data_IF_800344560188
#
_entry.id   IF_800344560188
#
_cell.length_a   1.000
_cell.length_b   1.000
_cell.length_c   1.000
_cell.angle_alpha   90.00
_cell.angle_beta   90.00
_cell.angle_gamma   90.00
#
_symmetry.space_group_name_H-M   'P 1'
#
loop_
_entity.id
_entity.type
_entity.pdbx_description
1 polymer ?
#
# COMPACT_ATOMS: atom_id res chain seq x y z
N UNK A 1 26.37 -5.83 17.84
CA UNK A 1 26.09 -4.74 17.91
C UNK A 1 25.22 -3.56 17.10
N UNK A 2 23.56 -3.48 17.62
CA UNK A 2 22.64 -3.11 16.37
C UNK A 2 23.47 -1.83 16.17
N UNK A 3 23.94 -1.62 14.98
CA UNK A 3 23.73 -0.68 14.13
C UNK A 3 22.89 0.03 13.68
N UNK A 4 22.75 1.60 14.36
CA UNK A 4 21.75 2.58 14.03
C UNK A 4 21.61 2.49 12.61
N UNK A 5 20.36 2.54 12.52
CA UNK A 5 19.49 2.56 10.57
C UNK A 5 18.82 3.72 11.01
N UNK A 6 19.37 4.24 9.70
CA UNK A 6 19.36 6.15 9.14
C UNK A 6 18.37 5.78 7.89
N UNK A 7 17.39 6.61 7.89
CA UNK A 7 16.87 6.88 6.63
C UNK A 7 17.50 6.97 5.32
N UNK A 8 18.65 8.30 5.47
CA UNK A 8 19.35 8.26 4.64
C UNK A 8 20.32 7.25 4.39
N UNK A 9 20.45 6.24 5.00
CA UNK A 9 21.08 5.06 4.44
C UNK A 9 20.20 4.48 3.01
N UNK A 10 19.18 4.68 3.17
CA UNK A 10 17.87 4.46 2.02
C UNK A 10 17.80 5.42 0.98
N UNK A 11 18.57 6.31 0.68
CA UNK A 11 18.60 7.52 -0.31
C UNK A 11 18.97 6.87 -2.18
N UNK A 12 18.55 7.22 -3.12
CA UNK A 12 18.79 6.81 -4.31
C UNK A 12 18.67 7.84 -5.12
N UNK A 13 18.83 8.17 -6.23
CA UNK A 13 19.11 9.38 -6.95
C UNK A 13 17.80 8.68 -7.93
N UNK A 14 16.73 9.53 -8.70
CA UNK A 14 15.97 9.11 -9.53
C UNK A 14 15.72 10.04 -10.73
N UNK A 15 16.21 10.03 -12.06
CA UNK A 15 15.78 10.95 -13.05
C UNK A 15 13.96 11.20 -12.90
N UNK A 16 13.45 12.87 -12.34
CA UNK A 16 11.96 12.70 -12.64
C UNK A 16 11.22 12.53 -13.93
N UNK A 17 11.87 11.91 -15.09
CA UNK A 17 11.51 11.45 -16.31
C UNK A 17 11.03 10.01 -16.00
N UNK A 18 11.53 9.30 -14.98
CA UNK A 18 10.80 7.71 -14.71
C UNK A 18 9.89 7.67 -13.76
N UNK A 19 9.68 9.12 -13.33
CA UNK A 19 8.29 8.84 -12.14
C UNK A 19 6.61 8.79 -12.74
N UNK A 20 6.10 7.82 -12.98
CA UNK A 20 4.89 7.67 -14.04
C UNK A 20 4.18 8.25 -13.26
N UNK A 21 3.66 9.55 -13.89
CA UNK A 21 2.45 10.40 -13.45
C UNK A 21 1.25 9.74 -13.51
N UNK A 22 1.14 9.25 -14.45
CA UNK A 22 -0.05 8.20 -15.33
C UNK A 22 0.01 6.92 -15.70
N UNK A 23 -0.80 5.63 -15.32
CA UNK A 23 -1.18 4.65 -15.58
C UNK A 23 -0.87 4.17 -17.20
N UNK A 24 -0.10 3.00 -17.86
CA UNK A 24 -0.15 2.46 -19.17
C UNK A 24 -1.56 2.26 -19.34
N UNK A 25 -1.58 2.40 -20.65
CA UNK A 25 -2.44 2.57 -21.44
C UNK A 25 -3.57 1.21 -21.25
N UNK A 26 -2.76 -0.10 -21.54
CA UNK A 26 -3.56 -1.31 -20.52
C UNK A 26 -2.71 -1.49 -19.13
N UNK A 27 -3.56 -2.02 -18.09
CA UNK A 27 -2.77 -2.78 -17.08
C UNK A 27 -1.69 -3.72 -17.04
N UNK A 28 -1.79 -4.37 -18.36
CA UNK A 28 -0.42 -5.45 -18.22
C UNK A 28 0.22 -4.76 -19.28
N UNK A 29 0.73 -3.65 -19.62
CA UNK A 29 1.58 -3.32 -20.38
C UNK A 29 2.68 -2.63 -19.98
N UNK A 30 2.71 -2.72 -18.44
CA UNK A 30 3.97 -1.69 -17.60
C UNK A 30 4.70 -3.35 -17.44
N UNK A 31 5.96 -3.30 -17.56
CA UNK A 31 7.12 -3.85 -17.29
C UNK A 31 7.11 -4.53 -16.17
N UNK A 32 7.73 -5.92 -16.28
CA UNK A 32 8.08 -6.64 -14.96
C UNK A 32 9.72 -7.30 -15.23
N UNK A 33 10.24 -6.49 -14.07
CA UNK A 33 11.73 -7.07 -13.30
C UNK A 33 11.73 -8.28 -12.63
N UNK A 34 12.03 -8.81 -13.41
CA UNK A 34 12.67 -10.78 -12.79
C UNK A 34 13.86 -10.55 -12.20
N UNK A 35 14.08 -10.49 -10.36
CA UNK A 35 15.00 -10.50 -9.96
C UNK A 35 15.41 -11.77 -9.45
N UNK A 36 16.35 -12.49 -9.80
CA UNK A 36 16.82 -13.43 -9.20
C UNK A 36 17.70 -13.87 -9.06
N UNK A 37 18.53 -14.67 -8.25
CA UNK A 37 20.26 -15.09 -7.54
C UNK A 37 20.85 -14.26 -8.88
N UNK A 38 20.75 -12.67 -8.12
CA UNK A 38 21.52 -11.31 -8.83
C UNK A 38 21.80 -11.42 -10.57
N UNK A 39 20.76 -12.29 -10.99
CA UNK A 39 20.08 -11.20 -11.93
C UNK A 39 18.52 -11.17 -12.70
N UNK A 40 19.05 -9.63 -13.31
CA UNK A 40 17.70 -9.08 -13.80
C UNK A 40 17.37 -9.64 -15.18
N UNK A 41 16.11 -9.16 -15.18
CA UNK A 41 15.89 -9.55 -16.65
C UNK A 41 14.01 -9.17 -16.78
N UNK A 42 14.20 -8.37 -17.84
CA UNK A 42 12.98 -7.49 -18.01
C UNK A 42 11.82 -8.19 -18.89
N UNK A 43 10.58 -8.11 -18.54
CA UNK A 43 9.19 -8.70 -18.96
C UNK A 43 8.50 -8.36 -19.33
N UNK A 44 7.25 -8.36 -20.60
CA UNK A 44 6.09 -7.20 -19.58
C UNK A 44 5.15 -7.96 -18.73
N UNK A 45 4.46 -7.28 -17.65
CA UNK A 45 3.65 -7.94 -16.98
C UNK A 45 2.99 -9.01 -17.04
N UNK A 46 2.20 -8.80 -17.93
CA UNK A 46 1.55 -10.38 -18.84
C UNK A 46 2.40 -11.64 -18.88
N UNK A 47 3.52 -11.85 -18.70
CA UNK A 47 4.22 -12.95 -18.32
C UNK A 47 3.90 -13.45 -16.96
N UNK A 48 3.53 -12.45 -15.88
CA UNK A 48 4.20 -13.05 -14.44
C UNK A 48 3.80 -14.09 -14.04
N UNK A 49 2.75 -15.13 -15.03
CA UNK A 49 2.12 -16.20 -14.62
C UNK A 49 3.69 -17.28 -14.86
N UNK A 50 4.61 -16.93 -15.90
CA UNK A 50 5.59 -17.83 -16.17
C UNK A 50 6.92 -17.99 -14.86
N UNK A 51 6.45 -17.08 -13.70
CA UNK A 51 7.37 -16.85 -12.63
C UNK A 51 6.95 -18.29 -11.81
N UNK A 52 5.32 -18.19 -11.56
CA UNK A 52 4.87 -18.94 -10.61
C UNK A 52 4.87 -20.37 -10.92
N UNK A 53 5.24 -21.29 -9.47
CA UNK A 53 5.28 -22.56 -9.86
C UNK A 53 3.73 -23.29 -9.68
N UNK A 54 3.59 -24.39 -9.96
CA UNK A 54 2.12 -25.22 -9.71
C UNK A 54 1.95 -25.12 -7.82
N UNK A 55 2.92 -25.65 -7.18
CA UNK A 55 2.18 -25.12 -5.90
C UNK A 55 2.98 -24.44 -5.14
N UNK A 56 2.80 -23.15 -5.27
CA UNK A 56 2.71 -21.42 -5.26
C UNK A 56 1.12 -21.09 -4.95
N UNK A 57 1.39 -21.09 -3.73
CA UNK A 57 0.12 -19.97 -3.30
C UNK A 57 0.31 -18.46 -3.29
N UNK A 58 -0.59 -17.81 -4.18
CA UNK A 58 -0.91 -16.34 -4.46
C UNK A 58 -1.39 -15.70 -3.59
N UNK A 59 -0.91 -14.79 -2.88
CA UNK A 59 -1.93 -14.08 -1.94
C UNK A 59 -2.45 -12.58 -2.13
N UNK A 60 -3.68 -11.83 -2.59
CA UNK A 60 -4.43 -11.03 -2.84
C UNK A 60 -4.62 -9.66 -2.10
N UNK A 61 -4.46 -8.92 -2.29
CA UNK A 61 -5.31 -8.11 -1.05
C UNK A 61 -6.38 -7.52 -1.67
N UNK A 62 -7.42 -7.51 -1.51
CA UNK A 62 -8.43 -7.44 -1.94
C UNK A 62 -9.59 -6.01 -1.22
N UNK A 63 -8.38 -5.17 -0.69
CA UNK A 63 -9.03 -3.97 -0.71
C UNK A 63 -9.70 -2.79 -1.46
N UNK A 64 -10.79 -2.43 -1.11
CA UNK A 64 -11.23 -1.32 -1.79
C UNK A 64 -11.06 0.17 -1.66
N UNK A 65 -10.09 1.10 -2.46
CA UNK A 65 -10.33 1.89 -2.60
C UNK A 65 -11.59 3.10 -2.49
N UNK A 66 -11.89 3.95 -1.28
CA UNK A 66 -13.36 4.87 -1.58
C UNK A 66 -12.17 6.18 -1.83
N UNK A 67 -13.47 7.13 -2.14
CA UNK A 67 -13.02 8.31 -2.22
C UNK A 67 -12.81 8.97 -1.35
N UNK A 68 -11.85 8.84 -0.61
CA UNK A 68 -11.35 9.63 0.47
C UNK A 68 -10.65 10.96 0.87
N UNK A 69 -10.36 12.29 -0.33
CA UNK A 69 -10.08 13.23 -0.71
C UNK A 69 -11.22 14.23 -0.79
N UNK A 70 -11.76 14.73 0.45
CA UNK A 70 -12.32 16.03 0.11
C UNK A 70 -11.67 17.11 -0.27
N UNK A 71 -11.91 18.16 -1.44
CA UNK A 71 -11.37 19.61 -1.39
C UNK A 71 -12.91 20.47 -1.30
N UNK A 72 -12.91 21.34 0.26
CA UNK A 72 -13.53 21.98 0.34
C UNK A 72 -13.52 23.55 0.51
N UNK A 73 -14.40 24.55 0.59
CA UNK A 73 -14.02 26.14 0.68
C UNK A 73 -14.55 26.59 2.06
N UNK A 74 -13.45 27.34 2.80
CA UNK A 74 -14.15 28.05 3.74
C UNK A 74 -14.66 28.79 3.57
N UNK A 75 -15.41 29.81 5.02
CA UNK A 75 -16.10 30.74 4.82
C UNK A 75 -15.46 32.18 4.30
N UNK A 76 -14.05 32.27 4.14
CA UNK A 76 -13.70 33.53 3.99
C UNK A 76 -12.95 33.07 2.54
N UNK A 77 -13.45 32.24 1.60
CA UNK A 77 -13.11 31.54 0.09
C UNK A 77 -11.95 30.85 0.11
N UNK A 78 -10.97 30.77 1.31
CA UNK A 78 -10.01 29.62 0.81
C UNK A 78 -10.26 28.53 0.58
N UNK A 79 -9.52 27.70 -0.14
CA UNK A 79 -9.44 26.41 -0.24
C UNK A 79 -9.09 25.47 1.22
N UNK A 80 -9.07 24.21 1.46
CA UNK A 80 -9.13 23.09 2.32
C UNK A 80 -9.10 22.27 1.80
N UNK A 81 -8.21 20.81 2.55
CA UNK A 81 -8.54 19.63 2.09
C UNK A 81 -8.75 18.88 3.21
N UNK A 82 -9.70 17.60 3.05
CA UNK A 82 -9.77 16.68 4.45
C UNK A 82 -9.23 15.29 3.82
N UNK A 83 -8.44 14.92 3.97
CA UNK A 83 -8.43 13.48 3.84
C UNK A 83 -8.78 12.74 4.45
N UNK A 84 -10.18 11.83 4.37
CA UNK A 84 -10.51 10.51 5.50
C UNK A 84 -9.94 9.31 5.44
N UNK A 85 -8.74 9.50 6.37
CA UNK A 85 -8.01 8.15 6.62
C UNK A 85 -8.16 6.94 7.28
N UNK A 86 -9.59 7.36 7.97
CA UNK A 86 -10.35 6.14 8.44
C UNK A 86 -11.58 6.34 8.91
N UNK A 87 -12.58 5.85 8.56
CA UNK A 87 -13.73 6.29 9.02
C UNK A 87 -14.17 5.68 10.41
N UNK A 88 -14.53 6.15 11.15
CA UNK A 88 -14.57 5.71 12.94
C UNK A 88 -16.54 4.79 12.68
N UNK A 89 -16.87 6.14 12.67
CA UNK A 89 -18.41 5.89 12.60
C UNK A 89 -19.51 6.83 11.54
N UNK A 90 -20.71 6.63 11.52
CA UNK A 90 -21.69 7.20 10.10
C UNK A 90 -21.17 8.98 10.39
N UNK A 91 -20.80 9.47 11.51
CA UNK A 91 -20.52 10.88 11.62
C UNK A 91 -19.16 11.57 11.77
N UNK A 92 -18.05 10.37 12.11
CA UNK A 92 -17.10 10.57 12.70
C UNK A 92 -16.13 9.71 11.88
N UNK A 93 -14.36 10.53 11.32
CA UNK A 93 -13.81 9.63 11.03
C UNK A 93 -12.05 10.34 11.50
N UNK A 94 -10.73 9.29 11.08
CA UNK A 94 -9.43 10.02 11.37
C UNK A 94 -9.31 11.08 9.90
N UNK A 95 -8.69 11.92 10.23
CA UNK A 95 -8.31 12.70 9.02
C UNK A 95 -7.02 13.36 8.90
N UNK A 96 -6.60 12.99 7.64
CA UNK A 96 -5.20 14.33 7.30
C UNK A 96 -6.06 15.46 7.00
N UNK A 97 -5.62 16.89 6.90
CA UNK A 97 -6.01 18.13 6.44
C UNK A 97 -5.42 19.43 6.12
N UNK A 98 -5.34 19.61 5.32
CA UNK A 98 -4.35 20.94 4.19
C UNK A 98 -5.39 21.97 4.13
N UNK A 99 -4.45 22.87 5.45
CA UNK A 99 -5.20 24.38 5.23
C UNK A 99 -6.25 24.53 5.79
N UNK A 100 -7.23 23.44 6.94
CA UNK A 100 -7.66 23.66 7.90
C UNK A 100 -6.83 24.05 8.98
N UNK A 101 -8.16 24.71 10.16
CA UNK A 101 -7.66 26.08 10.77
C UNK A 101 -7.96 25.32 12.52
N UNK A 102 -6.78 24.21 12.76
CA UNK A 102 -6.87 22.96 13.57
C UNK A 102 -7.23 23.77 15.15
N UNK A 103 -7.10 25.12 15.15
CA UNK A 103 -7.58 25.82 16.38
C UNK A 103 -9.16 26.27 16.30
N UNK A 104 -9.91 26.50 15.34
CA UNK A 104 -10.82 26.83 15.96
C UNK A 104 -12.06 25.23 15.56
N UNK A 105 -12.20 25.08 16.55
CA UNK A 105 -13.03 23.81 17.27
C UNK A 105 -14.04 23.44 16.12
N UNK A 106 -15.05 24.60 15.87
CA UNK A 106 -16.29 24.24 15.04
C UNK A 106 -16.09 24.96 13.50
N UNK A 107 -16.08 24.52 12.78
CA UNK A 107 -16.17 25.67 11.39
C UNK A 107 -17.39 25.26 10.31
N UNK A 108 -17.91 25.77 9.37
CA UNK A 108 -18.24 25.55 8.50
C UNK A 108 -17.79 25.92 6.93
N UNK A 109 -17.91 24.45 6.14
CA UNK A 109 -17.03 24.52 5.13
C UNK A 109 -18.02 24.75 3.74
N UNK A 110 -17.88 24.97 2.60
CA UNK A 110 -18.74 24.86 1.88
C UNK A 110 -18.47 23.51 1.01
N UNK A 111 -19.21 22.47 0.33
CA UNK A 111 -18.94 21.79 -0.47
C UNK A 111 -20.00 22.56 -2.19
N UNK A 112 -20.09 21.85 -2.93
CA UNK A 112 -20.52 22.51 -3.90
C UNK A 112 -21.76 23.05 -3.99
N UNK A 113 -22.62 21.88 -3.14
CA UNK A 113 -24.02 22.33 -2.78
C UNK A 113 -25.03 22.87 -1.62
N UNK A 114 -23.89 22.43 -0.71
CA UNK A 114 -24.11 22.65 0.37
C UNK A 114 -23.10 22.72 1.92
N UNK A 115 -23.84 23.83 2.75
CA UNK A 115 -22.15 23.99 4.01
C UNK A 115 -22.58 23.18 4.88
N UNK A 116 -21.41 22.34 5.18
CA UNK A 116 -20.90 21.43 5.75
C UNK A 116 -20.16 22.16 6.68
N UNK A 117 -20.91 21.54 8.05
CA UNK A 117 -20.10 22.05 9.68
C UNK A 117 -19.59 20.84 9.80
N UNK A 118 -18.38 21.04 10.68
CA UNK A 118 -17.26 20.38 11.01
C UNK A 118 -17.24 20.70 12.45
N UNK A 119 -16.44 19.70 13.17
CA UNK A 119 -15.75 19.79 14.77
C UNK A 119 -15.19 19.35 15.03
N UNK A 120 -13.39 20.02 15.35
CA UNK A 120 -12.37 18.89 15.39
C UNK A 120 -12.29 18.30 16.90
N UNK A 121 -12.73 17.11 17.56
CA UNK A 121 -12.60 16.44 18.82
C UNK A 121 -10.99 16.14 18.83
N UNK A 122 -10.31 16.01 18.44
CA UNK A 122 -8.70 15.62 18.83
C UNK A 122 -7.81 15.47 17.80
N UNK A 123 -6.70 15.82 18.40
CA UNK A 123 -5.27 15.90 17.54
C UNK A 123 -4.32 15.55 17.52
N UNK A 124 -3.80 13.83 17.27
CA UNK A 124 -3.01 13.21 17.85
C UNK A 124 -2.37 12.56 16.26
N UNK A 125 -0.51 12.75 16.81
CA UNK A 125 0.34 12.26 16.08
C UNK A 125 0.17 12.64 13.74
N UNK A 126 -0.47 14.17 13.94
CA UNK A 126 -0.69 14.79 12.55
C UNK A 126 -1.80 13.74 12.31
N UNK A 127 -2.74 13.18 12.72
CA UNK A 127 -3.91 12.70 12.44
C UNK A 127 -5.00 13.82 13.35
N UNK A 128 -6.32 14.05 12.58
CA UNK A 128 -7.35 15.33 13.40
C UNK A 128 -8.29 14.38 13.23
N UNK A 129 -9.39 14.23 14.60
CA UNK A 129 -10.53 13.75 14.76
C UNK A 129 -11.54 14.29 14.45
N UNK A 130 -12.07 14.65 13.06
CA UNK A 130 -13.62 15.31 12.88
C UNK A 130 -14.81 14.55 13.02
N UNK A 131 -15.62 15.50 13.82
CA UNK A 131 -17.16 14.78 13.53
C UNK A 131 -17.80 15.88 12.14
N UNK A 132 -18.22 15.01 11.23
CA UNK A 132 -19.33 15.79 10.49
C UNK A 132 -20.84 15.71 10.65
N UNK A 133 -21.44 16.89 10.16
CA UNK A 133 -23.00 16.75 10.43
C UNK A 133 -23.43 16.37 9.31
N UNK A 134 -22.82 15.48 8.34
CA UNK A 134 -23.36 14.55 7.01
C UNK A 134 -22.82 13.03 7.52
N UNK A 135 -23.00 12.13 7.00
CA UNK A 135 -22.71 10.43 6.11
C UNK A 135 -21.09 11.09 5.69
N UNK A 136 -20.52 10.08 7.03
CA UNK A 136 -19.26 10.47 5.84
C UNK A 136 -18.83 9.76 4.89
N UNK A 137 -19.40 8.22 4.41
CA UNK A 137 -19.60 7.67 3.10
C UNK A 137 -20.52 8.43 2.31
N UNK A 138 -21.36 8.91 2.47
CA UNK A 138 -22.08 9.82 1.84
C UNK A 138 -21.50 11.10 1.58
N UNK A 139 -20.60 11.74 1.96
CA UNK A 139 -19.90 12.65 1.92
C UNK A 139 -18.31 12.05 0.41
N UNK A 140 -18.05 11.03 1.25
CA UNK A 140 -16.67 10.57 -0.06
C UNK A 140 -17.26 9.63 -1.31
N UNK A 141 -18.80 9.28 -1.14
CA UNK A 141 -19.15 8.90 -2.46
C UNK A 141 -19.78 9.92 -3.65
N UNK A 142 -19.94 11.09 -2.83
CA UNK A 142 -20.78 12.44 -3.45
C UNK A 142 -19.82 13.19 -4.05
N UNK A 143 -18.82 13.53 -3.08
CA UNK A 143 -18.10 14.63 -3.20
C UNK A 143 -16.54 14.72 -3.16
N UNK A 144 -16.69 12.70 -2.78
CA UNK A 144 -15.18 12.68 -2.65
C UNK A 144 -14.03 12.64 -3.97
N UNK A 145 -12.78 12.92 -3.95
CA UNK A 145 -11.60 12.60 -5.07
C UNK A 145 -10.90 11.06 -5.07
N UNK A 146 -10.35 10.48 -5.81
CA UNK A 146 -9.40 9.39 -5.91
C UNK A 146 -8.11 10.36 -5.18
N UNK A 147 -7.88 9.74 -3.91
CA UNK A 147 -6.61 9.87 -3.08
C UNK A 147 -5.28 9.80 -3.62
N UNK A 148 -5.30 9.85 -4.94
CA UNK A 148 -3.68 9.62 -5.79
C UNK A 148 -2.55 10.20 -4.80
N UNK A 149 -1.45 9.46 -4.65
CA UNK A 149 0.05 10.24 -4.18
C UNK A 149 -0.25 11.31 -4.88
N UNK A 150 0.86 12.34 -3.20
CA UNK A 150 0.99 13.48 -3.99
C UNK A 150 2.23 13.47 -4.64
N UNK A 151 3.27 12.50 -4.50
CA UNK A 151 4.50 12.70 -5.76
C UNK A 151 3.76 12.72 -7.10
N UNK A 152 3.11 12.29 -7.24
CA UNK A 152 2.30 12.22 -8.85
C UNK A 152 2.12 13.61 -9.38
N UNK A 153 1.76 14.87 -8.76
CA UNK A 153 1.82 15.82 -9.02
C UNK A 153 0.91 16.84 -9.70
N UNK A 154 0.00 16.28 -9.67
CA UNK A 154 -0.85 16.30 -10.49
C UNK A 154 -2.53 16.61 -9.67
N UNK A 155 -3.58 16.78 -10.43
CA UNK A 155 -4.95 16.47 -9.72
C UNK A 155 -5.26 15.16 -10.10
N UNK A 156 -6.52 14.51 -9.34
CA UNK A 156 -6.79 13.51 -10.15
C UNK A 156 -7.67 13.77 -11.03
N UNK A 157 -8.01 12.73 -12.00
CA UNK A 157 -8.86 12.65 -13.13
C UNK A 157 -10.06 11.47 -13.06
N UNK A 158 -10.59 11.58 -14.27
CA UNK A 158 -11.74 10.51 -14.42
C UNK A 158 -10.86 8.94 -14.39
N UNK A 159 -10.12 8.83 -14.95
CA UNK A 159 -9.41 7.78 -15.35
C UNK A 159 -8.84 7.19 -13.99
N UNK A 160 -8.53 7.72 -12.89
CA UNK A 160 -8.36 7.46 -11.47
C UNK A 160 -9.40 6.81 -10.71
N UNK A 161 -10.46 7.38 -10.93
CA UNK A 161 -11.58 6.39 -10.63
C UNK A 161 -11.56 4.94 -10.32
N UNK A 162 -10.90 4.38 -11.99
CA UNK A 162 -10.87 3.21 -12.71
C UNK A 162 -9.75 2.54 -12.33
N UNK A 163 -8.70 3.34 -13.08
CA UNK A 163 -7.05 3.23 -12.87
C UNK A 163 -6.81 2.50 -10.98
N UNK A 164 -6.98 4.02 -10.76
CA UNK A 164 -6.75 3.70 -8.75
C UNK A 164 -7.53 2.80 -7.92
N UNK A 165 -7.64 1.64 -8.92
CA UNK A 165 -8.17 0.17 -7.92
C UNK A 165 -7.91 -0.64 -8.40
N UNK A 166 -7.69 -2.18 -7.99
CA UNK A 166 -7.36 -3.51 -8.42
C UNK A 166 -8.95 -3.91 -8.84
N UNK A 167 -9.20 -4.92 -10.32
CA UNK A 167 -9.72 -5.28 -10.35
C UNK A 167 -10.46 -6.72 -9.83
N UNK A 168 -9.78 -6.83 -8.30
CA UNK A 168 -10.35 -7.87 -7.59
C UNK A 168 -10.56 -7.59 -6.19
N UNK A 169 -10.60 -6.15 -6.48
CA UNK A 169 -11.02 -5.46 -5.39
C UNK A 169 -12.72 -5.76 -4.26
N UNK A 170 -12.87 -5.90 -3.34
CA UNK A 170 -14.22 -6.46 -2.83
C UNK A 170 -14.75 -4.76 -2.71
N UNK A 171 -16.12 -5.21 -3.11
CA UNK A 171 -17.32 -4.06 -3.04
C UNK A 171 -17.84 -4.09 -1.46
N UNK A 172 -17.36 -4.94 -0.53
CA UNK A 172 -18.07 -4.96 0.72
C UNK A 172 -17.33 -4.04 1.84
N UNK A 173 -15.90 -4.55 1.21
CA UNK A 173 -14.88 -3.69 2.50
C UNK A 173 -14.15 -2.23 1.85
N UNK A 174 -14.97 -1.17 1.64
CA UNK A 174 -14.43 -0.19 1.47
C UNK A 174 -14.01 0.58 2.59
N UNK A 175 -13.04 0.31 3.00
CA UNK A 175 -11.86 0.97 4.01
C UNK A 175 -10.81 1.32 3.60
N UNK A 176 -10.48 1.41 2.49
CA UNK A 176 -8.69 1.78 2.31
C UNK A 176 -9.02 3.13 1.66
N UNK A 177 -7.66 3.98 2.16
CA UNK A 177 -7.52 5.58 2.07
C UNK A 177 -6.39 5.36 0.53
N UNK A 178 -5.99 4.35 0.18
CA UNK A 178 -4.71 4.39 -1.26
C UNK A 178 -4.68 2.67 -1.32
N UNK A 179 -4.58 2.90 -2.71
CA UNK A 179 -4.98 1.38 -3.29
C UNK A 179 -3.38 0.35 -2.93
N UNK A 180 -3.19 -0.56 -2.67
CA UNK A 180 -2.46 -1.63 -3.18
C UNK A 180 -1.92 -1.71 -4.45
N UNK A 181 -0.70 -1.02 -4.77
CA UNK A 181 -0.74 -0.16 -6.17
C UNK A 181 0.14 -1.75 -6.90
N UNK A 182 0.72 -2.91 -6.50
CA UNK A 182 1.44 -3.74 -7.12
C UNK A 182 -0.03 -4.67 -7.63
N UNK A 183 -1.36 -4.52 -7.08
CA UNK A 183 -2.33 -5.18 -7.85
C UNK A 183 -3.16 -4.16 -9.07
N UNK A 184 -2.55 -2.57 -9.34
CA UNK A 184 -3.12 -1.65 -10.29
C UNK A 184 -2.86 -2.64 -11.79
N UNK A 185 -1.67 -3.12 -11.52
CA UNK A 185 -0.70 -4.01 -12.94
C UNK A 185 -1.88 -5.29 -13.48
N UNK A 186 -2.45 -6.08 -12.45
CA UNK A 186 -3.40 -7.06 -13.11
C UNK A 186 -4.97 -6.36 -13.61
N UNK A 187 -5.04 -7.33 -15.22
CA UNK A 187 -6.71 -6.44 -15.67
C UNK A 187 -7.31 -8.17 -15.20
N UNK A 188 -8.15 -8.11 -15.46
CA UNK A 188 -9.31 -9.54 -15.54
C UNK A 188 -8.95 -10.49 -16.13
N UNK A 189 -8.07 -10.49 -16.98
CA UNK A 189 -8.09 -12.11 -18.14
C UNK A 189 -6.89 -12.49 -17.01
N UNK A 190 -6.02 -12.00 -17.00
CA UNK A 190 -4.12 -12.14 -16.35
C UNK A 190 -5.15 -12.77 -15.02
N UNK A 191 -6.01 -12.18 -14.20
CA UNK A 191 -6.34 -12.37 -12.90
C UNK A 191 -7.08 -13.53 -13.14
N UNK A 192 -8.00 -13.96 -13.84
CA UNK A 192 -8.81 -15.02 -14.01
C UNK A 192 -7.86 -16.18 -14.18
N UNK A 193 -6.65 -16.21 -15.12
CA UNK A 193 -5.60 -17.13 -15.77
C UNK A 193 -5.17 -17.58 -14.39
N UNK A 194 -4.53 -16.84 -13.71
CA UNK A 194 -3.97 -16.54 -12.64
C UNK A 194 -4.62 -17.77 -11.40
N UNK A 195 -6.20 -17.49 -11.05
CA UNK A 195 -6.38 -17.78 -9.82
C UNK A 195 -7.18 -19.48 -10.77
N UNK A 196 -7.63 -19.81 -12.21
CA UNK A 196 -7.61 -21.03 -12.60
C UNK A 196 -6.60 -21.98 -12.51
N UNK A 197 -5.00 -21.06 -12.67
CA UNK A 197 -3.72 -22.06 -12.84
C UNK A 197 -3.52 -22.75 -11.41
N UNK A 198 -3.59 -21.85 -10.54
CA UNK A 198 -2.42 -21.23 -9.71
C UNK A 198 -3.64 -21.04 -8.35
N UNK A 199 -2.98 -21.96 -6.67
CA UNK A 199 -4.17 -21.88 -5.60
C UNK A 199 -3.48 -20.37 -5.52
N UNK A 200 -4.71 -19.68 -5.05
CA UNK A 200 -4.78 -18.13 -4.63
C UNK A 200 -5.99 -18.13 -3.04
N UNK A 201 -5.56 -17.02 -2.79
CA UNK A 201 -6.03 -16.45 -1.05
C UNK A 201 -6.43 -15.19 -1.13
N UNK A 202 -7.34 -14.46 -0.67
CA UNK A 202 -7.20 -13.21 -0.31
C UNK A 202 -7.53 -13.06 0.83
N UNK A 203 -6.08 -11.35 1.23
CA UNK A 203 -6.52 -11.00 2.33
C UNK A 203 -7.08 -9.48 2.47
N UNK A 204 -7.60 -9.12 3.29
CA UNK A 204 -7.84 -7.54 3.63
C UNK A 204 -6.81 -6.40 4.10
N UNK A 205 -6.34 -5.43 3.80
CA UNK A 205 -5.67 -4.44 4.67
C UNK A 205 -5.70 -3.14 3.96
N UNK A 206 -6.65 -2.72 4.74
CA UNK A 206 -7.24 -1.32 4.83
C UNK A 206 -5.95 0.04 4.44
N UNK A 207 -5.26 0.18 3.76
CA UNK A 207 -4.18 1.51 3.41
C UNK A 207 -4.09 2.49 3.54
N UNK A 208 -3.81 2.84 5.32
CA UNK A 208 -4.23 4.42 4.76
C UNK A 208 -3.12 5.35 4.65
N UNK A 209 -3.30 6.66 4.61
CA UNK A 209 -2.85 7.65 3.64
C UNK A 209 -0.98 7.85 4.31
N UNK A 210 -1.00 7.54 5.93
CA UNK A 210 0.80 7.46 6.23
C UNK A 210 1.70 6.60 5.63
N UNK A 211 1.09 5.83 4.58
CA UNK A 211 2.12 4.93 3.58
C UNK A 211 2.75 6.03 2.57
N UNK A 212 1.68 6.98 1.90
CA UNK A 212 2.90 8.28 1.80
C UNK A 212 3.56 9.43 2.19
N UNK A 213 3.62 9.66 3.91
CA UNK A 213 4.36 10.20 4.42
C UNK A 213 6.10 9.96 4.55
N UNK A 214 6.76 10.31 4.45
CA UNK A 214 8.17 10.30 4.55
C UNK A 214 8.26 10.15 5.98
N UNK A 215 9.23 9.30 6.44
CA UNK A 215 9.93 8.99 8.23
C UNK A 215 9.73 10.66 8.49
N UNK A 216 9.49 10.15 9.98
CA UNK A 216 9.61 12.05 10.26
C UNK A 216 11.15 11.87 11.05
N UNK A 217 11.62 10.68 11.64
CA UNK A 217 12.59 10.60 12.07
C UNK A 217 13.90 10.10 11.35
N UNK A 218 15.23 11.10 11.73
CA UNK A 218 16.42 10.35 10.64
C UNK A 218 16.90 8.81 10.87
N UNK A 219 16.94 8.51 12.21
CA UNK A 219 17.22 7.43 13.46
C UNK A 219 15.96 6.43 13.05
N UNK A 220 16.15 5.08 12.89
CA UNK A 220 14.98 4.46 13.06
C UNK A 220 15.60 3.33 14.09
N UNK A 221 14.68 3.31 15.14
CA UNK A 221 15.22 2.32 16.28
C UNK A 221 14.19 1.18 16.72
N UNK A 222 14.02 0.27 17.04
CA UNK A 222 13.40 -0.79 17.71
C UNK A 222 11.97 -0.34 18.05
N UNK A 223 11.61 0.62 18.83
CA UNK A 223 10.51 1.79 19.05
C UNK A 223 9.49 2.19 17.38
N UNK A 224 10.14 2.11 16.52
CA UNK A 224 9.85 2.61 15.29
C UNK A 224 8.31 2.16 15.00
N UNK A 225 7.40 3.16 15.02
CA UNK A 225 6.11 2.28 14.30
C UNK A 225 5.61 2.94 13.35
N UNK A 226 4.49 2.47 12.33
CA UNK A 226 4.07 3.13 11.30
C UNK A 226 2.45 3.20 12.12
N UNK A 227 1.73 4.34 11.22
CA UNK A 227 0.40 4.16 11.89
C UNK A 227 -0.17 2.62 11.52
N UNK A 228 -1.28 2.79 12.39
CA UNK A 228 -1.96 1.77 12.82
C UNK A 228 -3.28 1.68 11.03
N UNK A 229 -3.00 0.11 10.88
CA UNK A 229 -3.83 -0.23 9.52
C UNK A 229 -4.27 -1.33 10.26
N UNK A 230 -6.11 -1.44 9.85
CA UNK A 230 -6.64 -2.53 9.93
C UNK A 230 -6.55 -3.86 9.13
N UNK A 231 -6.20 -5.14 8.95
CA UNK A 231 -6.58 -6.24 8.42
C UNK A 231 -7.23 -7.14 8.80
N UNK A 232 -7.77 -8.19 7.73
CA UNK A 232 -8.69 -9.10 7.76
C UNK A 232 -7.99 -10.65 7.05
N UNK A 233 -8.16 -11.73 7.87
CA UNK A 233 -7.58 -12.52 7.20
C UNK A 233 -8.92 -13.65 7.16
N UNK A 234 -9.41 -14.48 6.68
CA UNK A 234 -10.47 -15.12 6.66
C UNK A 234 -10.11 -16.17 7.20
N UNK A 235 -10.80 -17.61 7.95
CA UNK A 235 -10.43 -18.71 8.17
C UNK A 235 -10.21 -19.04 7.16
N UNK A 236 -11.21 -19.45 5.73
CA UNK A 236 -10.56 -20.36 4.46
C UNK A 236 -8.77 -20.18 4.05
N UNK A 237 -8.62 -18.68 4.28
CA UNK A 237 -7.24 -17.69 4.03
C UNK A 237 -6.29 -18.78 4.56
N UNK A 238 -6.06 -18.26 6.22
CA UNK A 238 -5.30 -18.81 7.46
C UNK A 238 -4.95 -20.31 6.80
N UNK A 239 -6.34 -21.32 6.48
CA UNK A 239 -5.81 -22.29 6.82
C UNK A 239 -5.49 -22.78 5.28
N UNK A 240 -5.67 -22.48 3.91
CA UNK A 240 -4.53 -22.19 2.70
C UNK A 240 -3.19 -22.02 3.52
N UNK A 241 -2.73 -20.78 4.16
CA UNK A 241 -1.40 -20.07 4.11
C UNK A 241 -1.01 -21.36 5.13
N UNK A 242 -1.39 -21.29 6.08
CA UNK A 242 -0.96 -22.87 6.73
C UNK A 242 -0.91 -24.12 6.32
N UNK A 243 -1.89 -24.39 5.77
CA UNK A 243 -1.33 -25.66 5.10
C UNK A 243 -0.02 -25.62 3.84
N UNK A 244 0.43 -24.39 3.12
CA UNK A 244 1.51 -24.12 3.06
C UNK A 244 2.59 -24.30 3.31
N UNK A 245 2.47 -23.44 4.18
CA UNK A 245 3.52 -23.50 5.63
C UNK A 245 4.08 -24.30 5.81
N UNK A 246 3.27 -25.33 6.58
CA UNK A 246 3.58 -26.88 6.67
C UNK A 246 3.99 -27.86 5.44
N UNK A 247 3.39 -27.77 4.41
CA UNK A 247 4.12 -28.25 3.60
C UNK A 247 5.63 -27.90 2.90
N UNK A 248 6.10 -27.00 3.46
CA UNK A 248 7.02 -25.99 3.29
C UNK A 248 7.03 -25.33 1.56
N UNK A 249 6.02 -25.06 1.27
CA UNK A 249 5.74 -24.73 -0.13
C UNK A 249 5.80 -23.27 -0.21
N UNK A 250 6.13 -22.81 -1.60
CA UNK A 250 6.23 -21.22 -1.74
C UNK A 250 4.53 -20.53 -1.33
N UNK A 251 5.16 -19.48 -0.47
CA UNK A 251 3.90 -18.56 -0.42
C UNK A 251 4.15 -17.01 -1.05
N UNK A 252 3.67 -16.49 -2.03
CA UNK A 252 3.97 -14.91 -2.88
C UNK A 252 2.73 -14.11 -2.47
N UNK A 253 3.53 -13.11 -1.79
CA UNK A 253 2.74 -11.54 -1.80
C UNK A 253 2.54 -10.90 -2.66
N UNK A 254 1.40 -10.39 -3.12
CA UNK A 254 1.64 -9.44 -4.14
C UNK A 254 1.06 -8.39 -3.39
N UNK A 255 2.19 -7.52 -3.47
CA UNK A 255 1.99 -6.21 -2.89
C UNK A 255 2.97 -6.12 -1.17
N UNK A 256 3.28 -4.92 -0.76
CA UNK A 256 3.94 -4.58 0.33
C UNK A 256 2.71 -4.44 1.44
N UNK A 257 1.58 -4.39 1.40
CA UNK A 257 0.12 -4.42 2.04
C UNK A 257 0.00 -5.84 1.94
N UNK A 258 0.06 -6.76 1.24
CA UNK A 258 -0.12 -8.02 1.67
C UNK A 258 1.13 -8.73 2.37
N UNK A 259 2.30 -8.23 2.40
CA UNK A 259 3.39 -8.91 2.92
C UNK A 259 3.04 -8.44 4.40
N UNK A 260 2.44 -6.92 4.52
CA UNK A 260 2.31 -6.57 5.62
C UNK A 260 1.27 -7.62 6.91
N UNK A 261 0.25 -7.68 6.16
CA UNK A 261 -0.67 -8.49 6.69
C UNK A 261 -0.36 -9.58 7.14
N UNK A 262 0.38 -10.68 6.54
CA UNK A 262 0.92 -11.73 6.70
C UNK A 262 1.87 -11.86 8.01
N UNK A 263 2.80 -11.14 7.55
CA UNK A 263 3.75 -10.93 8.42
C UNK A 263 3.30 -10.63 9.85
N UNK A 264 2.55 -9.46 10.02
CA UNK A 264 1.64 -9.36 11.18
C UNK A 264 0.85 -10.18 11.92
N UNK A 265 -0.08 -10.88 10.85
CA UNK A 265 -0.75 -12.34 11.56
C UNK A 265 -0.06 -13.51 12.00
N UNK A 266 1.31 -13.63 12.00
CA UNK A 266 2.00 -14.49 12.37
C UNK A 266 1.90 -14.60 13.72
N UNK A 267 2.00 -15.71 14.48
CA UNK A 267 1.85 -16.49 16.14
C UNK A 267 3.07 -17.30 16.18
N UNK A 268 4.13 -16.92 16.63
CA UNK A 268 5.31 -17.81 17.33
C UNK A 268 4.80 -18.92 18.40
N UNK A 269 3.59 -18.77 18.75
CA UNK A 269 3.47 -20.14 19.65
C UNK A 269 2.90 -21.03 18.70
N UNK A 270 1.77 -20.82 17.80
CA UNK A 270 1.22 -21.79 17.20
C UNK A 270 2.53 -22.33 15.56
N UNK A 271 3.05 -21.35 15.54
CA UNK A 271 3.79 -21.48 14.05
C UNK A 271 2.77 -21.19 12.66
N UNK A 272 1.74 -20.35 13.17
CA UNK A 272 0.66 -20.29 12.10
C UNK A 272 0.58 -19.19 11.89
N UNK A 273 -0.37 -18.43 10.56
CA UNK A 273 -0.96 -17.38 10.69
C UNK A 273 -2.51 -17.28 11.03
N UNK A 274 -2.69 -16.77 11.61
CA UNK A 274 -3.95 -16.48 12.68
C UNK A 274 -4.88 -15.41 11.78
N UNK A 275 -6.41 -16.31 11.91
CA UNK A 275 -7.44 -15.56 11.02
C UNK A 275 -8.15 -14.15 11.74
N UNK A 276 -8.61 -13.69 11.47
CA UNK A 276 -9.92 -12.07 12.16
C UNK A 276 -9.32 -11.66 11.46
N UNK A 277 -9.98 -10.48 12.41
CA UNK A 277 -9.95 -8.72 12.21
C UNK A 277 -8.97 -8.24 13.55
N UNK A 278 -7.54 -8.01 12.82
CA UNK A 278 -6.72 -7.79 13.48
C UNK A 278 -6.09 -6.24 13.10
N UNK A 279 -5.17 -5.46 13.45
CA UNK A 279 -4.08 -4.46 13.51
C UNK A 279 -2.65 -4.31 13.20
N UNK A 280 -2.37 -4.00 12.69
CA UNK A 280 -0.66 -3.86 12.48
C UNK A 280 0.14 -2.23 12.51
N UNK A 281 0.87 -2.62 13.11
CA UNK A 281 2.07 -0.93 13.44
C UNK A 281 3.42 -1.27 12.53
N UNK A 282 2.96 -2.08 12.35
CA UNK A 282 4.57 -3.53 11.70
C UNK A 282 5.43 -2.15 10.86
N UNK A 283 6.46 -2.28 11.28
CA UNK A 283 7.42 -1.17 10.80
C UNK A 283 8.94 -2.63 10.48
N UNK A 284 8.69 -3.18 8.92
CA UNK A 284 10.01 -3.86 8.58
C UNK A 284 11.22 -3.40 8.07
N UNK A 285 12.16 -3.71 8.89
CA UNK A 285 13.52 -3.07 8.57
C UNK A 285 14.46 -3.68 8.19
N UNK A 286 15.71 -3.71 7.91
CA UNK A 286 17.12 -4.55 8.04
C UNK A 286 17.04 -5.70 9.51
N UNK A 287 16.85 -6.65 9.62
CA UNK A 287 16.81 -7.12 10.91
C UNK A 287 15.40 -8.09 11.30
N UNK A 288 14.52 -8.15 10.23
CA UNK A 288 13.62 -8.51 10.72
C UNK A 288 13.03 -9.86 10.04
N UNK A 289 12.43 -10.70 10.76
CA UNK A 289 12.14 -12.28 10.27
C UNK A 289 11.62 -12.21 9.93
N UNK A 290 11.31 -12.92 8.24
CA UNK A 290 9.89 -13.31 7.57
C UNK A 290 10.06 -14.56 8.05
N UNK A 291 8.53 -14.83 8.39
CA UNK A 291 7.90 -16.23 8.53
C UNK A 291 7.02 -16.61 7.64
N UNK A 292 6.41 -15.85 6.99
CA UNK A 292 4.88 -16.40 5.83
C UNK A 292 5.74 -16.16 4.22
N UNK A 293 5.86 -15.37 3.92
CA UNK A 293 6.15 -14.87 2.39
C UNK A 293 7.34 -15.45 2.08
N UNK A 294 7.27 -15.90 0.59
CA UNK A 294 8.79 -17.01 0.04
C UNK A 294 9.35 -15.95 -0.99
N UNK A 295 8.08 -15.40 -1.43
CA UNK A 295 8.45 -14.12 -2.82
C UNK A 295 7.50 -12.70 -2.27
N UNK A 296 7.58 -11.56 -3.22
CA UNK A 296 7.35 -10.86 -3.14
C UNK A 296 6.86 -9.40 -4.57
N UNK A 297 5.91 -9.60 -5.43
CA UNK A 297 5.41 -8.66 -6.21
C UNK A 297 5.63 -7.31 -5.60
N UNK A 298 6.12 -6.17 -6.41
CA UNK A 298 6.07 -5.13 -5.47
C UNK A 298 6.41 -3.61 -6.51
N UNK A 299 6.04 -2.75 -6.82
CA UNK A 299 6.64 -1.48 -7.53
C UNK A 299 7.75 -0.89 -6.85
N UNK A 300 8.54 0.00 -7.19
CA UNK A 300 9.45 0.41 -7.14
C UNK A 300 9.43 1.82 -6.07
N UNK A 301 9.82 2.06 -5.02
CA UNK A 301 9.63 2.70 -3.65
C UNK A 301 10.27 4.23 -3.74
N UNK A 302 9.70 4.85 -3.10
CA UNK A 302 10.24 6.23 -3.12
C UNK A 302 11.61 6.02 -2.12
N UNK A 303 12.48 7.03 -2.30
CA UNK A 303 13.92 7.21 -1.42
C UNK A 303 13.97 7.58 -0.22
N UNK A 304 14.54 7.08 0.86
CA UNK A 304 13.91 7.17 2.56
C UNK A 304 12.41 6.92 2.96
N UNK A 305 12.11 5.62 1.92
CA UNK A 305 10.68 5.50 2.89
C UNK A 305 10.91 4.18 3.46
N UNK A 306 9.73 3.76 4.19
CA UNK A 306 9.56 2.59 4.93
C UNK A 306 9.36 1.60 3.65
N UNK A 307 8.55 1.34 2.89
CA UNK A 307 8.48 0.64 2.35
C UNK A 307 9.86 0.04 1.57
N UNK A 308 10.86 1.13 1.02
CA UNK A 308 11.96 1.27 0.04
C UNK A 308 12.97 0.08 1.83
N UNK A 309 12.66 0.66 2.59
CA UNK A 309 13.02 -0.80 3.98
C UNK A 309 13.11 -1.86 3.94
N UNK A 310 11.44 -2.34 3.99
CA UNK A 310 10.97 -3.15 3.59
C UNK A 310 10.92 -4.24 2.57
N UNK A 311 11.60 -3.43 1.44
CA UNK A 311 12.17 -4.58 0.42
C UNK A 311 14.00 -4.70 0.38
N UNK A 312 14.59 -3.91 1.22
CA UNK A 312 15.26 -4.22 1.27
C UNK A 312 15.85 -5.51 2.72
N UNK A 313 14.95 -5.13 3.44
CA UNK A 313 14.96 -5.98 4.70
C UNK A 313 14.85 -7.87 4.01
N UNK A 314 13.79 -7.68 3.35
CA UNK A 314 12.71 -8.94 2.63
C UNK A 314 14.01 -9.41 1.55
N UNK A 315 14.91 -8.94 0.51
CA UNK A 315 15.94 -8.96 -0.51
C UNK A 315 16.93 -8.93 -0.62
N UNK A 316 17.55 -8.05 0.53
CA UNK A 316 19.02 -7.74 1.33
C UNK A 316 19.31 -6.28 0.71
N UNK A 317 19.64 -5.17 1.43
CA UNK A 317 20.06 -4.07 1.18
C UNK A 317 20.73 -4.13 -0.19
N UNK A 318 22.08 -4.13 -0.33
CA UNK A 318 22.69 -4.34 -1.50
C UNK A 318 22.20 -4.98 -3.11
N UNK A 319 21.74 -6.15 -2.53
CA UNK A 319 20.68 -6.15 -3.84
C UNK A 319 19.53 -5.54 -4.62
N UNK A 320 18.87 -4.89 -3.61
CA UNK A 320 17.80 -3.99 -3.93
C UNK A 320 18.09 -2.79 -4.69
N UNK A 321 19.31 -1.91 -4.13
CA UNK A 321 19.95 -1.24 -4.60
C UNK A 321 20.40 -1.58 -5.59
N UNK A 322 21.33 -2.60 -5.97
CA UNK A 322 21.21 -3.10 -7.81
C UNK A 322 20.04 -3.15 -8.45
N UNK A 323 19.47 -3.24 -7.73
CA UNK A 323 18.51 -3.49 -8.63
C UNK A 323 17.43 -2.22 -8.95
N UNK A 324 17.23 -1.11 -8.39
CA UNK A 324 17.18 -0.19 -8.28
C UNK A 324 18.16 0.41 -9.37
N UNK A 325 19.26 0.76 -9.32
CA UNK A 325 20.30 0.90 -10.59
C UNK A 325 20.01 0.20 -11.79
N UNK A 326 19.81 -1.03 -11.60
CA UNK A 326 19.21 -1.38 -13.29
C UNK A 326 18.31 -1.15 -13.77
N UNK A 327 16.79 -1.14 -13.13
CA UNK A 327 16.32 -0.12 -13.40
C UNK A 327 16.00 0.97 -13.76
N UNK A 328 16.89 1.41 -13.70
CA UNK A 328 16.75 3.58 -14.05
C UNK A 328 17.81 3.50 -15.18
N UNK A 329 18.37 2.46 -15.31
CA UNK A 329 19.62 2.41 -16.33
C UNK A 329 19.07 1.62 -17.24
N UNK A 330 17.73 0.83 -17.20
CA UNK A 330 17.04 0.15 -18.87
C UNK A 330 15.66 1.53 -18.14
N UNK A 331 15.65 2.10 -17.82
CA UNK A 331 14.85 3.52 -18.40
C UNK A 331 13.25 2.81 -17.84
N UNK A 332 13.05 1.88 -16.96
CA UNK A 332 11.61 1.42 -15.82
C UNK A 332 11.39 2.82 -14.98
N UNK A 333 9.94 2.59 -14.98
CA UNK A 333 8.78 3.45 -14.87
C UNK A 333 8.82 3.37 -13.17
N UNK A 334 8.60 3.98 -12.40
CA UNK A 334 8.72 4.23 -11.09
C UNK A 334 7.09 4.61 -9.99
N UNK A 335 7.14 4.05 -8.79
CA UNK A 335 6.03 4.50 -7.92
C UNK A 335 5.00 3.80 -8.71
N UNK A 336 3.69 4.29 -7.84
CA UNK A 336 2.15 3.80 -7.88
C UNK A 336 2.26 3.27 -9.25
N UNK A 337 2.30 4.29 -10.57
CA UNK A 337 1.96 3.80 -11.84
C UNK A 337 2.38 3.27 -12.64
N UNK A 338 3.94 3.19 -12.05
CA UNK A 338 5.19 2.42 -13.05
C UNK A 338 5.28 1.39 -13.16
N UNK A 339 6.56 0.67 -13.45
CA UNK A 339 6.68 -0.76 -13.48
C UNK A 339 6.65 -1.83 -11.98
N UNK A 340 6.90 -3.19 -12.21
CA UNK A 340 6.67 -4.05 -11.15
C UNK A 340 8.18 -4.46 -10.84
N UNK A 341 8.40 -5.07 -9.68
CA UNK A 341 9.35 -6.05 -9.84
C UNK A 341 9.17 -6.98 -8.73
N UNK A 342 9.86 -8.50 -9.44
CA UNK A 342 9.76 -9.74 -8.17
C UNK A 342 10.73 -10.48 -7.74
N UNK A 343 10.81 -10.34 -6.39
CA UNK A 343 11.99 -10.58 -5.51
C UNK A 343 11.55 -11.91 -4.91
N UNK A 344 12.67 -12.69 -4.86
CA UNK A 344 12.53 -13.71 -3.55
C UNK A 344 13.37 -13.39 -2.01
N UNK A 345 13.01 -14.03 -1.32
CA UNK A 345 13.29 -13.27 0.70
C UNK A 345 14.64 -14.12 0.25
N UNK A 346 15.67 -12.89 0.95
CA UNK A 346 16.97 -13.45 0.95
C UNK A 346 17.22 -14.75 2.13
N UNK A 347 18.09 -15.61 1.74
CA UNK A 347 17.79 -16.84 2.80
C UNK A 347 18.88 -16.28 4.06
N UNK A 348 19.45 -15.17 3.91
CA UNK A 348 20.03 -14.94 4.82
C UNK A 348 19.30 -14.20 6.20
N UNK A 349 18.12 -14.16 6.00
CA UNK A 349 17.16 -13.84 6.96
C UNK A 349 16.54 -14.42 7.83
N UNK A 350 17.00 -15.82 8.27
CA UNK A 350 16.76 -16.94 9.13
C UNK A 350 17.15 -16.40 10.50
#
# INVERSE_FOLDING_TARGET
MNQDIYKSDYDYEIPEKLIARYPPKNRTDSKLLLCKDQNFSIKNFSSISNFFKKDDLIVFNETKVFKARLRLQKESGGQTEIFINRILSKFEAECLTKGLNLKKKSQVLKTDTFPLKISIVKEKDGLVLIKFSQNVEHLCSTYGKVPIPPYLKRDDDEFDNVRYQSVFANDVLKESAAAPTASLHFDNDLYEKITNEFSTCKINLAVGLGTFKPLSNDAINDSSKLHEENFFISDESAKKINSQLKDNKRIIAIGTTTLRALESSWNNETNSVSPGKQTTTIFIKEGFKFNVANALLTNFHLPQSSLLMLVCAFAGKEFIFSTYEFAIKNNLRFFSYGDAMIIERCPLNY
#
